data_IF_527558613161
#
_entry.id   IF_527558613161
#
_cell.length_a   1.000
_cell.length_b   1.000
_cell.length_c   1.000
_cell.angle_alpha   90.00
_cell.angle_beta   90.00
_cell.angle_gamma   90.00
#
_symmetry.space_group_name_H-M   'P 1'
#
loop_
_entity.id
_entity.type
_entity.pdbx_description
1 polymer ?
#
# COMPACT_ATOMS: atom_id res chain seq x y z
N UNK A 1 34.56 32.23 -17.46
CA UNK A 1 35.15 31.59 -16.14
C UNK A 1 33.93 30.62 -16.12
N UNK A 2 32.77 31.65 -15.40
CA UNK A 2 31.31 30.80 -14.91
C UNK A 2 30.63 30.37 -15.65
N UNK A 3 30.57 30.67 -17.43
CA UNK A 3 29.45 29.57 -17.85
C UNK A 3 30.27 28.16 -18.30
N UNK A 4 31.49 27.93 -17.63
CA UNK A 4 31.84 26.37 -17.56
C UNK A 4 31.84 25.95 -16.61
N UNK A 5 31.84 26.48 -14.96
CA UNK A 5 31.13 25.86 -14.43
C UNK A 5 29.93 25.43 -14.00
N UNK A 6 28.91 26.40 -14.63
CA UNK A 6 27.24 25.86 -14.69
C UNK A 6 27.22 24.49 -15.60
N UNK A 7 27.89 24.67 -16.83
CA UNK A 7 27.88 23.79 -17.56
C UNK A 7 28.21 22.30 -17.28
N UNK A 8 28.87 21.74 -16.47
CA UNK A 8 30.01 21.00 -15.32
C UNK A 8 28.74 20.60 -14.52
N UNK A 9 28.24 21.55 -13.94
CA UNK A 9 27.06 21.17 -12.61
C UNK A 9 25.68 20.21 -13.03
N UNK A 10 25.59 20.85 -14.55
CA UNK A 10 24.24 20.06 -14.88
C UNK A 10 24.28 19.00 -15.29
N UNK A 11 25.98 18.54 -16.25
CA UNK A 11 26.08 17.45 -16.13
C UNK A 11 26.38 16.40 -15.39
N UNK A 12 26.71 17.11 -14.30
CA UNK A 12 26.91 16.19 -12.96
C UNK A 12 25.60 15.24 -12.31
N UNK A 13 24.68 16.84 -12.63
CA UNK A 13 22.98 16.52 -11.80
C UNK A 13 22.62 15.41 -12.88
N UNK A 14 22.82 15.07 -14.19
CA UNK A 14 21.83 14.90 -15.01
C UNK A 14 22.07 13.02 -14.78
N UNK A 15 23.41 13.07 -14.55
CA UNK A 15 24.22 11.80 -14.09
C UNK A 15 23.85 10.67 -13.36
N UNK A 16 23.47 11.85 -11.71
CA UNK A 16 23.28 11.44 -10.72
C UNK A 16 21.39 11.19 -10.71
N UNK A 17 20.47 11.38 -11.36
CA UNK A 17 19.49 11.70 -11.64
C UNK A 17 19.27 9.89 -12.50
N UNK A 18 20.00 9.78 -13.29
CA UNK A 18 20.23 9.06 -14.34
C UNK A 18 20.31 7.54 -13.64
N UNK A 19 21.75 7.65 -12.51
CA UNK A 19 22.16 6.89 -11.31
C UNK A 19 20.83 6.38 -10.70
N UNK A 20 20.02 7.35 -9.80
CA UNK A 20 19.18 7.36 -8.85
C UNK A 20 17.99 6.63 -9.54
N UNK A 21 17.55 6.46 -10.83
CA UNK A 21 16.52 5.48 -11.45
C UNK A 21 17.06 4.34 -12.00
N UNK A 22 18.60 3.94 -11.63
CA UNK A 22 18.78 2.71 -11.80
C UNK A 22 18.61 2.19 -10.08
N UNK A 23 18.68 2.87 -9.09
CA UNK A 23 18.69 2.49 -8.18
C UNK A 23 16.70 2.23 -7.44
N UNK A 24 15.92 2.13 -8.47
CA UNK A 24 14.57 2.25 -8.33
C UNK A 24 14.45 0.28 -8.36
N UNK A 25 13.43 0.44 -7.00
CA UNK A 25 13.14 -1.15 -7.44
C UNK A 25 12.55 -1.50 -8.31
N UNK A 26 12.43 -2.88 -9.24
CA UNK A 26 11.90 -2.99 -10.84
C UNK A 26 10.68 -3.21 -10.06
N UNK A 27 9.64 -2.78 -10.80
CA UNK A 27 8.16 -2.42 -10.47
C UNK A 27 7.71 -3.71 -10.76
N UNK A 28 7.26 -4.50 -9.46
CA UNK A 28 6.61 -5.45 -9.15
C UNK A 28 5.98 -6.02 -10.18
N UNK A 29 5.87 -7.05 -10.98
CA UNK A 29 5.08 -7.08 -12.26
C UNK A 29 3.75 -7.40 -11.51
N UNK A 30 2.62 -6.60 -11.52
CA UNK A 30 1.14 -7.20 -11.39
C UNK A 30 1.00 -8.37 -11.22
N UNK A 31 0.71 -8.73 -10.14
CA UNK A 31 -0.01 -10.23 -9.75
C UNK A 31 -0.86 -10.79 -11.00
N UNK A 32 -0.44 -11.18 -11.72
CA UNK A 32 -1.74 -11.69 -12.65
C UNK A 32 -2.22 -12.93 -12.53
N UNK A 33 -1.81 -13.38 -11.56
CA UNK A 33 -2.93 -15.00 -10.81
C UNK A 33 -4.34 -14.07 -10.63
N UNK A 34 -4.60 -13.02 -11.34
CA UNK A 34 -6.37 -13.34 -11.34
C UNK A 34 -6.80 -13.94 -11.93
N UNK A 35 -7.14 -15.33 -10.99
CA UNK A 35 -8.11 -16.40 -11.29
C UNK A 35 -9.05 -15.73 -12.21
N UNK A 36 -9.37 -15.90 -13.72
CA UNK A 36 -10.09 -15.56 -14.24
C UNK A 36 -11.38 -16.56 -14.27
N UNK A 37 -12.16 -16.17 -13.23
CA UNK A 37 -13.16 -16.80 -13.30
C UNK A 37 -14.58 -16.98 -14.46
N UNK A 38 -14.44 -17.84 -15.13
CA UNK A 38 -15.55 -17.89 -16.30
C UNK A 38 -17.01 -16.76 -15.66
N UNK A 39 -17.72 -16.58 -16.16
CA UNK A 39 -18.96 -15.57 -15.73
C UNK A 39 -20.17 -16.93 -15.30
N UNK A 40 -20.45 -16.96 -14.50
CA UNK A 40 -21.28 -17.60 -13.97
C UNK A 40 -20.28 -19.33 -13.00
N UNK A 41 -19.27 -18.85 -12.90
CA UNK A 41 -18.40 -19.73 -11.44
C UNK A 41 -18.16 -18.68 -10.34
N UNK A 42 -19.01 -19.31 -9.13
CA UNK A 42 -18.05 -18.55 -7.78
C UNK A 42 -16.65 -18.63 -7.70
N UNK A 43 -16.10 -17.86 -7.94
CA UNK A 43 -14.53 -17.50 -7.77
C UNK A 43 -14.35 -18.51 -6.09
N UNK A 44 -13.12 -18.70 -6.28
CA UNK A 44 -12.44 -19.46 -4.85
C UNK A 44 -12.05 -18.16 -4.14
N UNK A 45 -12.63 -17.82 -3.04
CA UNK A 45 -12.25 -16.65 -2.24
C UNK A 45 -11.41 -17.34 -1.46
N UNK A 46 -10.00 -17.16 -1.42
CA UNK A 46 -8.74 -17.60 -0.48
C UNK A 46 -9.16 -16.96 1.09
N UNK A 47 -10.11 -16.21 1.38
CA UNK A 47 -10.28 -15.89 2.90
C UNK A 47 -9.95 -15.11 3.12
N UNK A 48 -8.94 -14.30 2.32
CA UNK A 48 -7.61 -13.29 2.62
C UNK A 48 -8.02 -12.31 2.07
N UNK A 49 -7.81 -10.53 2.37
CA UNK A 49 -7.81 -9.47 1.49
C UNK A 49 -6.29 -8.60 1.69
N UNK A 50 -5.95 -8.29 0.83
CA UNK A 50 -4.57 -7.93 0.91
C UNK A 50 -5.24 -6.12 1.16
N UNK A 51 -4.54 -5.51 2.33
CA UNK A 51 -4.87 -4.37 2.53
C UNK A 51 -3.60 -3.48 2.74
N UNK A 52 -3.34 -2.25 2.11
CA UNK A 52 -2.44 -1.07 2.79
C UNK A 52 -2.35 -0.58 3.75
N UNK A 53 -1.81 -0.66 4.91
CA UNK A 53 -2.28 0.24 6.20
C UNK A 53 -0.88 1.06 6.18
N UNK A 54 -1.22 2.52 6.59
CA UNK A 54 -0.30 4.02 6.36
C UNK A 54 -1.29 4.76 7.51
N UNK A 55 -0.50 5.65 8.01
CA UNK A 55 -1.64 6.59 8.56
C UNK A 55 -0.32 7.48 9.62
N UNK A 56 -0.80 8.29 10.37
CA UNK A 56 0.03 9.41 11.66
C UNK A 56 -0.48 7.75 12.80
N UNK A 57 1.15 7.86 13.60
CA UNK A 57 0.40 7.16 14.94
C UNK A 57 0.51 5.47 14.23
N UNK A 58 0.95 4.97 13.68
CA UNK A 58 1.38 3.43 13.14
C UNK A 58 2.53 3.24 13.12
N UNK A 59 3.06 2.65 13.68
CA UNK A 59 4.35 2.10 13.85
C UNK A 59 4.56 1.19 12.99
N UNK A 60 4.31 0.67 12.33
CA UNK A 60 4.11 -0.28 11.39
C UNK A 60 3.35 -0.15 10.14
N UNK A 61 3.68 0.83 8.94
CA UNK A 61 2.75 0.21 7.71
C UNK A 61 3.39 -0.34 7.34
N UNK A 62 2.29 -0.86 6.36
CA UNK A 62 2.81 -1.74 5.18
C UNK A 62 1.71 -2.18 4.26
N UNK A 63 1.57 -3.59 3.49
CA UNK A 63 0.92 -4.16 2.48
C UNK A 63 0.80 -5.60 3.65
N UNK A 64 -0.70 -5.47 3.47
CA UNK A 64 -1.03 -6.99 4.71
C UNK A 64 -1.55 -7.79 3.95
N UNK A 65 -1.52 -9.32 4.34
CA UNK A 65 -2.76 -9.82 3.82
C UNK A 65 -3.61 -10.50 4.86
N UNK A 66 -4.83 -10.26 4.89
CA UNK A 66 -5.99 -10.23 6.64
C UNK A 66 -6.95 -11.30 5.86
N UNK A 67 -6.92 -11.98 7.14
CA UNK A 67 -8.94 -12.65 6.53
C UNK A 67 -10.15 -11.95 7.04
N UNK A 68 -10.60 -12.27 5.99
CA UNK A 68 -11.93 -12.00 5.74
C UNK A 68 -12.97 -11.41 7.43
N UNK A 69 -13.25 -10.23 7.19
CA UNK A 69 -13.67 -9.98 8.94
C UNK A 69 -13.12 -9.86 9.86
N UNK A 70 -11.99 -9.75 9.72
CA UNK A 70 -10.51 -9.15 10.58
C UNK A 70 -11.45 -7.59 11.10
N UNK A 71 -11.26 -7.84 12.26
CA UNK A 71 -11.37 -6.81 13.07
C UNK A 71 -10.55 -4.97 13.36
N UNK A 72 -11.40 -4.37 13.78
CA UNK A 72 -10.58 -3.13 13.98
C UNK A 72 -9.38 -2.98 14.83
N UNK A 73 -9.78 -4.14 15.67
CA UNK A 73 -8.65 -4.54 16.96
C UNK A 73 -7.37 -4.71 16.42
N UNK A 74 -7.92 -5.94 16.12
CA UNK A 74 -6.91 -6.74 15.66
C UNK A 74 -5.97 -5.90 14.17
N UNK A 75 -6.76 -5.23 13.79
CA UNK A 75 -5.96 -4.32 12.32
C UNK A 75 -4.90 -3.36 12.91
N UNK A 76 -5.28 -2.97 13.97
CA UNK A 76 -4.69 -1.47 14.98
C UNK A 76 -3.33 -2.22 15.57
N UNK A 77 -3.83 -3.29 16.53
CA UNK A 77 -2.77 -3.64 16.62
C UNK A 77 -1.43 -4.86 16.04
N UNK A 78 -2.33 -4.99 14.51
CA UNK A 78 -0.99 -5.39 13.71
C UNK A 78 -0.32 -4.07 13.21
N UNK A 79 -0.97 -3.57 13.18
CA UNK A 79 -0.43 -1.72 12.68
C UNK A 79 0.87 -0.95 13.17
N UNK A 80 0.37 -2.24 14.93
CA UNK A 80 1.23 -0.98 15.87
C UNK A 80 0.66 0.33 16.33
N UNK A 81 -0.79 0.66 16.32
CA UNK A 81 -0.93 1.61 16.24
C UNK A 81 -1.47 2.45 17.63
N UNK A 82 -1.01 3.19 17.97
CA UNK A 82 -1.31 4.20 19.36
C UNK A 82 -2.20 4.64 20.28
N UNK A 83 -2.59 5.04 18.97
CA UNK A 83 -3.63 5.86 19.28
C UNK A 83 -5.23 5.65 19.41
N UNK A 84 -6.21 6.70 19.79
CA UNK A 84 -7.71 6.50 20.17
C UNK A 84 -8.36 6.09 18.40
N UNK A 85 -9.17 4.90 18.63
CA UNK A 85 -9.58 4.74 17.17
C UNK A 85 -10.79 5.26 17.33
N UNK A 86 -11.34 5.66 16.35
CA UNK A 86 -12.65 6.07 16.20
C UNK A 86 -13.90 4.91 15.85
N UNK A 87 -12.81 3.91 15.70
CA UNK A 87 -14.28 2.61 15.10
C UNK A 87 -14.31 1.90 16.56
N UNK A 88 -14.83 0.60 17.00
CA UNK A 88 -15.21 -0.02 17.54
C UNK A 88 -14.12 -1.16 17.58
N UNK A 89 -13.57 -1.84 18.41
CA UNK A 89 -11.97 -2.77 18.54
C UNK A 89 -12.36 -4.39 18.23
N UNK A 90 -13.92 -4.09 18.81
CA UNK A 90 -14.72 -6.02 18.01
C UNK A 90 -15.37 -5.72 16.86
N UNK A 91 -15.47 -4.46 16.16
CA UNK A 91 -16.58 -4.23 15.03
C UNK A 91 -15.61 -5.13 13.91
N UNK A 92 -15.78 -5.56 12.56
CA UNK A 92 -15.36 -5.99 11.55
C UNK A 92 -15.10 -4.85 10.44
N UNK A 93 -13.46 -5.02 9.59
CA UNK A 93 -13.28 -3.76 9.09
C UNK A 93 -14.57 -3.56 7.83
N UNK A 94 -15.07 -2.26 7.34
CA UNK A 94 -15.67 -2.52 6.61
C UNK A 94 -15.18 -2.14 5.13
N UNK A 95 -15.42 -3.26 4.48
CA UNK A 95 -14.78 -3.17 2.57
C UNK A 95 -15.78 -2.06 2.45
N UNK A 96 -15.05 -1.11 1.44
CA UNK A 96 -15.93 -0.27 0.52
C UNK A 96 -16.35 0.80 1.34
N UNK A 97 -16.01 1.05 2.48
CA UNK A 97 -16.68 2.20 3.54
C UNK A 97 -15.12 3.06 3.40
N UNK A 98 -15.01 2.46 4.39
CA UNK A 98 -13.57 2.70 5.46
C UNK A 98 -12.23 2.14 5.13
N UNK A 99 -12.50 1.02 3.89
CA UNK A 99 -11.22 0.36 3.21
C UNK A 99 -11.72 0.88 1.65
N UNK A 100 -10.57 1.33 0.77
CA UNK A 100 -11.33 1.80 -0.61
C UNK A 100 -9.83 0.93 -1.58
N UNK A 101 -11.36 0.37 -2.55
CA UNK A 101 -10.31 -0.21 -3.51
C UNK A 101 -9.81 0.19 -4.43
N UNK A 102 -8.41 0.30 -5.02
CA UNK A 102 -7.46 0.97 -5.64
C UNK A 102 -8.12 0.22 -6.70
N UNK A 103 -6.96 0.92 -8.03
CA UNK A 103 -6.80 0.63 -9.17
C UNK A 103 -6.03 -0.67 -9.76
N UNK A 104 -5.27 -0.98 -8.90
CA UNK A 104 -4.81 -2.28 -8.75
C UNK A 104 -5.19 -3.65 -7.73
N UNK A 105 -6.38 -3.29 -7.68
CA UNK A 105 -7.32 -4.18 -6.57
C UNK A 105 -6.38 -4.54 -5.59
N UNK A 106 -6.03 -3.51 -4.75
CA UNK A 106 -5.49 -3.60 -3.24
C UNK A 106 -6.61 -2.54 -2.64
N UNK A 107 -7.34 -3.27 -1.56
CA UNK A 107 -7.88 -2.19 -0.36
C UNK A 107 -7.04 -1.63 0.25
N UNK A 108 -7.11 -0.37 0.24
CA UNK A 108 -5.96 0.36 1.17
C UNK A 108 -7.11 1.10 2.19
N UNK A 109 -6.75 1.23 3.66
CA UNK A 109 -7.17 1.55 4.96
C UNK A 109 -6.51 2.82 5.02
N UNK A 110 -6.64 4.00 5.38
CA UNK A 110 -5.98 5.43 5.44
C UNK A 110 -6.06 5.44 7.16
N UNK A 111 -5.18 5.66 8.04
CA UNK A 111 -5.58 5.38 9.48
C UNK A 111 -5.13 6.90 9.63
N UNK A 112 -6.28 7.75 9.47
CA UNK A 112 -6.01 9.31 10.06
C UNK A 112 -6.73 9.41 11.56
N UNK A 113 -6.11 9.63 12.24
CA UNK A 113 -5.89 9.99 13.54
C UNK A 113 -5.79 10.74 14.29
#
# INVERSE_FOLDING_TARGET
MRARLIKCVVGAAAVAIACAAALLPAPVPPRTEGLAVPVGQEAPYGGEICVLIRGDGVAFPGSYALPYGTTYGELFALAGFAGESPYPADAPVRYGEDAVLGADGVWRIEIVV
#
